data_IF_440174191463
#
_entry.id   IF_440174191463
#
_cell.length_a   1.000
_cell.length_b   1.000
_cell.length_c   1.000
_cell.angle_alpha   90.00
_cell.angle_beta   90.00
_cell.angle_gamma   90.00
#
_symmetry.space_group_name_H-M   'P 1'
#
loop_
_entity.id
_entity.type
_entity.pdbx_description
1 polymer ?
#
# COMPACT_ATOMS: atom_id res chain seq x y z
N UNK A 1 16.06 2.92 1.37
CA UNK A 1 15.27 3.40 2.78
C UNK A 1 13.98 2.08 2.09
N UNK A 2 13.76 1.22 3.51
CA UNK A 2 12.59 0.10 3.12
C UNK A 2 11.21 0.85 3.42
N UNK A 3 10.24 0.40 2.30
CA UNK A 3 9.11 1.15 2.44
C UNK A 3 8.01 0.19 1.60
N UNK A 4 6.98 0.38 2.54
CA UNK A 4 5.61 -0.01 2.19
C UNK A 4 4.66 0.64 1.36
N UNK A 5 4.13 0.70 0.59
CA UNK A 5 3.03 1.04 -0.88
C UNK A 5 1.80 1.10 -0.39
N UNK A 6 0.59 1.77 0.01
CA UNK A 6 -0.17 1.56 0.14
C UNK A 6 -0.99 1.73 -0.95
N UNK A 7 -1.62 0.74 -1.81
CA UNK A 7 -2.51 0.79 -2.92
C UNK A 7 -3.79 0.70 -3.04
N UNK A 8 -4.64 1.63 -3.86
CA UNK A 8 -6.03 1.24 -3.68
C UNK A 8 -6.34 0.83 -4.71
N UNK A 9 -6.10 1.01 -5.89
CA UNK A 9 -6.04 0.63 -7.32
C UNK A 9 -6.25 1.63 -7.96
N UNK A 10 -5.80 3.11 -7.54
CA UNK A 10 -6.01 4.25 -7.91
C UNK A 10 -5.15 5.15 -8.49
N UNK A 11 -4.88 5.90 -9.39
CA UNK A 11 -3.73 6.15 -10.61
C UNK A 11 -2.83 6.90 -8.85
N UNK A 12 -3.62 8.13 -8.20
CA UNK A 12 -2.86 8.40 -7.00
C UNK A 12 -1.80 7.80 -6.14
N UNK A 13 -2.35 6.56 -5.86
CA UNK A 13 -1.37 5.50 -4.78
C UNK A 13 -0.28 5.00 -5.67
N UNK A 14 -0.56 4.77 -7.05
CA UNK A 14 -0.07 3.68 -8.28
C UNK A 14 1.79 4.83 -8.67
N UNK A 15 0.94 6.08 -8.81
CA UNK A 15 2.17 7.28 -8.90
C UNK A 15 2.77 7.33 -8.01
N UNK A 16 2.23 7.33 -6.64
CA UNK A 16 2.95 7.81 -5.52
C UNK A 16 4.83 6.49 -5.35
N UNK A 17 3.83 5.46 -5.60
CA UNK A 17 4.74 4.26 -5.45
C UNK A 17 6.08 4.35 -6.33
N UNK A 18 5.88 4.84 -7.69
CA UNK A 18 6.59 4.96 -8.89
C UNK A 18 7.21 6.28 -8.51
N UNK A 19 7.10 7.27 -7.88
CA UNK A 19 7.99 8.26 -7.39
C UNK A 19 8.85 8.19 -6.54
N UNK A 20 8.20 7.07 -5.46
CA UNK A 20 9.22 6.71 -4.71
C UNK A 20 10.22 5.36 -4.92
N UNK A 21 9.84 4.71 -5.72
CA UNK A 21 11.12 3.89 -6.69
C UNK A 21 12.05 5.01 -7.16
N UNK A 22 11.58 5.73 -7.78
CA UNK A 22 12.51 6.92 -8.55
C UNK A 22 13.67 7.73 -7.48
N UNK A 23 13.17 7.93 -6.66
CA UNK A 23 13.96 8.85 -5.37
C UNK A 23 14.80 7.31 -4.42
N UNK A 24 14.65 5.96 -4.88
CA UNK A 24 15.60 5.07 -4.40
C UNK A 24 15.09 4.71 -3.31
N UNK A 25 13.80 4.65 -3.00
CA UNK A 25 13.24 3.68 -1.99
C UNK A 25 12.71 2.26 -2.22
N UNK A 26 13.25 1.37 -1.25
CA UNK A 26 13.36 0.26 -1.67
C UNK A 26 11.46 -0.37 -1.35
N UNK A 27 10.66 -0.29 -2.25
CA UNK A 27 9.26 -1.00 -1.96
C UNK A 27 9.36 -2.38 -1.85
N UNK A 28 9.35 -3.25 -0.25
CA UNK A 28 9.55 -4.37 -0.42
C UNK A 28 7.99 -4.98 -1.30
N UNK A 29 6.80 -4.38 -0.85
CA UNK A 29 5.82 -4.84 -1.30
C UNK A 29 4.36 -3.84 -1.20
N UNK A 30 3.32 -3.99 -1.71
CA UNK A 30 2.20 -3.04 -1.88
C UNK A 30 1.25 -3.85 -0.83
N UNK A 31 0.72 -2.80 -0.08
CA UNK A 31 -0.12 -3.18 1.15
C UNK A 31 -1.99 -2.85 0.61
N UNK A 32 -2.59 -3.75 0.58
CA UNK A 32 -3.96 -3.24 -0.09
C UNK A 32 -4.70 -3.53 1.49
N UNK A 33 -5.72 -2.33 1.87
CA UNK A 33 -6.47 -2.51 2.80
C UNK A 33 -7.92 -3.08 2.30
N UNK A 34 -8.58 -3.90 2.77
CA UNK A 34 -9.91 -4.26 2.32
C UNK A 34 -11.09 -3.39 3.35
N UNK A 35 -11.77 -2.60 3.30
CA UNK A 35 -12.15 -1.53 4.23
C UNK A 35 -13.19 -2.11 4.71
N UNK A 36 -13.95 -2.04 6.09
CA UNK A 36 -14.74 -2.57 6.32
C UNK A 36 -15.96 -1.51 5.91
N UNK A 37 -17.07 -2.42 5.67
CA UNK A 37 -18.41 -1.75 5.24
C UNK A 37 -18.62 -0.20 5.79
N UNK A 38 -18.94 0.72 4.54
CA UNK A 38 -18.61 2.49 5.18
C UNK A 38 -17.30 3.09 5.63
N UNK A 39 -16.28 2.64 5.30
CA UNK A 39 -14.90 3.14 5.51
C UNK A 39 -15.01 4.46 5.26
N UNK A 40 -14.63 5.74 5.77
CA UNK A 40 -14.12 7.02 5.19
C UNK A 40 -12.45 6.93 5.31
N UNK A 41 -11.97 6.22 5.46
CA UNK A 41 -10.25 5.90 5.48
C UNK A 41 -9.68 5.07 4.03
N UNK A 42 -10.63 3.72 3.66
CA UNK A 42 -10.11 2.81 2.90
C UNK A 42 -11.04 3.28 2.04
N UNK A 43 -10.24 3.19 0.78
CA UNK A 43 -11.42 2.94 -0.92
C UNK A 43 -11.89 2.14 -1.17
N UNK A 44 -13.32 1.85 -1.03
CA UNK A 44 -14.00 0.87 -0.99
C UNK A 44 -14.36 0.04 -2.95
N UNK A 45 -14.16 1.06 -3.54
CA UNK A 45 -14.26 0.64 -5.16
C UNK A 45 -12.95 0.46 -5.57
N UNK A 46 -13.24 -0.58 -6.50
CA UNK A 46 -12.20 -1.02 -6.89
C UNK A 46 -10.88 -1.94 -6.51
N UNK A 47 -10.97 -2.09 -4.99
CA UNK A 47 -9.99 -2.58 -4.32
C UNK A 47 -9.48 -4.09 -4.85
N UNK A 48 -10.16 -5.09 -5.62
CA UNK A 48 -10.03 -5.97 -6.80
C UNK A 48 -8.99 -5.62 -7.51
N UNK A 49 -9.11 -4.35 -8.04
CA UNK A 49 -8.08 -4.08 -9.22
C UNK A 49 -6.45 -4.16 -8.29
N UNK A 50 -6.47 -3.60 -6.97
CA UNK A 50 -5.01 -3.10 -6.39
C UNK A 50 -4.02 -3.74 -6.84
N UNK A 51 -4.33 -5.60 -6.58
CA UNK A 51 -3.25 -6.53 -6.83
C UNK A 51 -2.48 -6.42 -8.19
N UNK A 52 -3.41 -6.31 -8.96
CA UNK A 52 -3.20 -6.14 -10.87
C UNK A 52 -1.83 -4.62 -10.51
N UNK A 53 -2.24 -3.95 -10.05
CA UNK A 53 -1.82 -2.29 -10.10
C UNK A 53 -0.20 -2.64 -9.24
N UNK A 54 -0.25 -3.68 -8.46
CA UNK A 54 0.94 -3.95 -7.92
C UNK A 54 1.78 -5.05 -8.44
N UNK A 55 1.77 -6.15 -9.47
CA UNK A 55 2.03 -6.54 -10.48
C UNK A 55 2.83 -5.75 -11.33
N UNK A 56 2.09 -4.98 -11.83
CA UNK A 56 2.56 -3.60 -13.08
C UNK A 56 3.98 -2.83 -12.52
N UNK A 57 3.96 -2.91 -10.91
CA UNK A 57 5.10 -2.07 -10.27
C UNK A 57 6.08 -2.87 -9.96
N UNK A 58 5.86 -4.41 -10.41
CA UNK A 58 6.90 -5.32 -10.21
C UNK A 58 7.13 -6.15 -9.12
N UNK A 59 6.06 -5.74 -7.59
CA UNK A 59 6.18 -6.19 -6.52
C UNK A 59 5.45 -6.85 -6.06
N UNK A 60 5.31 -7.64 -5.01
CA UNK A 60 3.97 -8.55 -4.25
C UNK A 60 3.26 -7.59 -3.82
N UNK A 61 1.73 -8.15 -3.31
CA UNK A 61 1.10 -7.67 -2.88
C UNK A 61 0.65 -8.49 -1.65
N UNK A 62 0.09 -7.44 -0.27
CA UNK A 62 -0.40 -8.00 1.07
C UNK A 62 -1.55 -7.28 1.17
N UNK A 63 -2.67 -8.14 1.27
CA UNK A 63 -4.05 -8.07 1.30
C UNK A 63 -4.12 -7.76 3.14
N UNK A 64 -4.46 -7.49 3.67
CA UNK A 64 -5.34 -7.29 5.13
C UNK A 64 -6.55 -6.84 5.35
N UNK A 65 -7.91 -6.53 6.51
CA UNK A 65 -8.27 -6.36 7.03
C UNK A 65 -8.46 -4.86 7.43
N UNK A 66 -9.04 -3.92 7.45
CA UNK A 66 -8.99 -2.56 7.71
C UNK A 66 -8.40 -2.68 9.47
N UNK A 67 -9.22 -3.40 10.13
CA UNK A 67 -8.69 -3.76 11.34
C UNK A 67 -7.73 -4.25 11.92
N UNK A 68 -6.73 -4.96 10.81
CA UNK A 68 -5.37 -5.59 11.12
C UNK A 68 -4.05 -4.55 10.71
N UNK A 69 -4.80 -2.52 10.36
CA UNK A 69 -3.77 -2.01 9.62
C UNK A 69 -2.85 -1.35 10.88
N UNK A 70 -3.27 -1.63 12.19
CA UNK A 70 -2.03 -1.14 13.24
C UNK A 70 -1.40 -2.10 13.44
N UNK A 71 -1.94 -3.31 13.88
CA UNK A 71 -0.91 -4.50 13.85
C UNK A 71 -0.21 -4.80 12.66
N UNK A 72 -0.39 -4.63 11.48
CA UNK A 72 0.61 -4.56 10.15
C UNK A 72 1.57 -3.61 10.84
N UNK A 73 1.49 -2.44 10.82
CA UNK A 73 2.61 -1.62 10.80
C UNK A 73 3.31 -1.66 12.20
N UNK A 74 2.39 -1.97 13.08
CA UNK A 74 3.50 -2.51 14.10
C UNK A 74 4.41 -3.73 13.80
N UNK A 75 4.09 -4.41 13.34
CA UNK A 75 5.17 -5.53 12.59
C UNK A 75 6.12 -4.84 11.53
N UNK A 76 5.53 -4.60 10.56
CA UNK A 76 6.62 -3.94 9.24
C UNK A 76 7.61 -3.26 10.24
N UNK A 77 7.24 -2.31 11.18
CA UNK A 77 8.18 -1.54 12.00
C UNK A 77 9.37 -2.86 12.56
N UNK A 78 8.95 -3.49 13.04
CA UNK A 78 10.08 -4.50 13.33
C UNK A 78 10.82 -5.20 12.81
N UNK A 79 10.53 -5.23 11.48
CA UNK A 79 10.95 -5.46 10.04
C UNK A 79 11.95 -4.72 9.62
N UNK A 80 11.94 -3.77 10.14
CA UNK A 80 12.94 -2.55 8.89
C UNK A 80 12.20 -1.42 8.56
N UNK A 81 11.11 -1.61 8.44
CA UNK A 81 10.19 -0.85 7.32
C UNK A 81 10.66 0.56 7.96
N UNK A 82 10.85 1.58 7.25
CA UNK A 82 11.60 2.50 8.03
C UNK A 82 10.06 4.08 7.64
N UNK A 83 9.80 3.81 6.26
CA UNK A 83 8.61 4.25 5.64
C UNK A 83 7.19 4.22 5.18
N UNK A 84 6.20 4.89 5.10
CA UNK A 84 4.78 4.39 4.39
C UNK A 84 4.70 5.37 3.30
N UNK A 85 4.33 4.62 1.75
CA UNK A 85 4.20 5.47 0.56
C UNK A 85 2.77 5.56 0.70
N UNK A 86 1.77 6.77 0.66
CA UNK A 86 0.55 6.83 0.25
C UNK A 86 0.27 7.93 -0.90
N UNK A 87 -0.63 8.05 -1.46
CA UNK A 87 -1.11 8.79 -2.84
C UNK A 87 -1.54 9.78 -1.61
N UNK A 88 -1.79 11.08 -2.24
CA UNK A 88 -2.62 12.04 -1.79
C UNK A 88 -3.49 12.35 -2.71
N UNK A 89 -4.88 12.56 -2.38
CA UNK A 89 -5.92 12.38 -2.79
C UNK A 89 -6.93 13.41 -2.98
#
# INVERSE_FOLDING_TARGET
MKAVSLLSGGKDSFLSAIIAMENGMEIEHSLIVKPETDSMMFHVPNIGNASLTSRLLGVDSVEIAESEFDSYFAIMRRNGVQAIISGAT
#
